data_IF_132304928463
#
_entry.id   IF_132304928463
#
_cell.length_a   1.000
_cell.length_b   1.000
_cell.length_c   1.000
_cell.angle_alpha   90.00
_cell.angle_beta   90.00
_cell.angle_gamma   90.00
#
_symmetry.space_group_name_H-M   'P 1'
#
loop_
_entity.id
_entity.type
_entity.pdbx_description
1 polymer ?
#
# COMPACT_ATOMS: atom_id res chain seq x y z
N UNK A 1 -2.92 -1.89 -16.72
CA UNK A 1 -2.02 -2.49 -15.09
C UNK A 1 -2.85 -3.05 -14.25
N UNK A 2 -1.46 -4.23 -13.55
CA UNK A 2 -2.14 -5.04 -13.04
C UNK A 2 -2.50 -4.35 -11.40
N UNK A 3 -1.65 -3.96 -11.32
CA UNK A 3 -1.84 -3.58 -9.76
C UNK A 3 -1.12 -2.13 -9.69
N UNK A 4 -2.34 -1.62 -8.82
CA UNK A 4 -1.73 -0.16 -8.36
C UNK A 4 -1.82 0.19 -6.87
N UNK A 5 -0.84 1.21 -6.38
CA UNK A 5 -1.10 1.66 -4.51
C UNK A 5 -1.71 3.41 -4.78
N UNK A 6 -2.50 3.53 -4.19
CA UNK A 6 -2.38 4.85 -3.80
C UNK A 6 -1.88 4.56 -2.60
N UNK A 7 -0.58 6.40 -2.43
CA UNK A 7 -0.48 6.79 -1.20
C UNK A 7 -0.88 8.21 -1.00
N UNK A 8 -1.14 8.33 0.80
CA UNK A 8 -1.56 9.90 1.03
C UNK A 8 -0.13 9.93 2.20
N UNK A 9 0.50 11.11 1.31
CA UNK A 9 1.15 11.07 2.91
C UNK A 9 1.13 12.51 3.68
N UNK A 10 -0.34 12.87 3.34
CA UNK A 10 -0.94 13.56 4.32
C UNK A 10 -1.66 13.07 5.32
N UNK A 11 -2.09 11.76 5.28
CA UNK A 11 -2.74 11.23 6.00
C UNK A 11 -2.01 9.73 6.29
N UNK A 12 -0.78 9.91 6.00
CA UNK A 12 0.20 8.81 6.11
C UNK A 12 -0.82 7.24 5.45
N UNK A 13 -0.95 7.43 4.60
CA UNK A 13 -2.31 5.98 4.35
C UNK A 13 -1.46 5.35 3.07
N UNK A 14 -1.78 4.03 3.10
CA UNK A 14 -1.32 3.46 1.62
C UNK A 14 -2.78 2.17 1.42
N UNK A 15 -2.82 2.25 0.24
CA UNK A 15 -3.90 1.06 -0.26
C UNK A 15 -3.32 0.31 -1.39
N UNK A 16 -3.43 -0.92 -1.76
CA UNK A 16 -2.91 -1.51 -2.38
C UNK A 16 -3.90 -2.74 -3.17
N UNK A 17 -4.35 -2.39 -4.62
CA UNK A 17 -5.24 -2.87 -5.45
C UNK A 17 -4.99 -3.70 -6.43
N UNK A 18 -5.31 -4.60 -6.20
CA UNK A 18 -4.96 -5.97 -8.00
C UNK A 18 -6.46 -5.89 -9.03
N UNK A 19 -6.10 -6.20 -10.11
CA UNK A 19 -6.80 -6.71 -11.43
C UNK A 19 -7.18 -7.98 -11.01
N UNK A 20 -8.31 -7.98 -10.75
CA UNK A 20 -9.20 -9.28 -10.84
C UNK A 20 -10.79 -9.41 -11.38
N UNK A 21 -10.86 -10.50 -12.52
CA UNK A 21 -12.03 -10.32 -13.23
C UNK A 21 -12.16 -8.80 -14.06
N UNK A 22 -11.73 -8.27 -14.54
CA UNK A 22 -11.86 -6.52 -14.55
C UNK A 22 -12.46 -5.92 -13.91
N UNK A 23 -11.95 -5.84 -12.61
CA UNK A 23 -12.43 -4.91 -11.52
C UNK A 23 -11.34 -4.58 -10.48
N UNK A 24 -10.94 -3.49 -10.16
CA UNK A 24 -9.76 -3.77 -8.83
C UNK A 24 -10.51 -3.75 -7.39
N UNK A 25 -9.94 -4.56 -7.33
CA UNK A 25 -10.18 -5.42 -5.62
C UNK A 25 -9.71 -5.01 -4.84
N UNK A 26 -9.77 -4.37 -3.36
CA UNK A 26 -9.11 -3.76 -2.42
C UNK A 26 -8.58 -4.77 -1.65
N UNK A 27 -6.85 -4.96 -1.70
CA UNK A 27 -5.95 -5.51 -0.80
C UNK A 27 -5.63 -5.90 0.17
N UNK A 28 -4.69 -4.92 0.43
CA UNK A 28 -4.02 -4.12 1.34
C UNK A 28 -4.38 -2.96 2.20
N UNK A 29 -4.41 -2.25 3.30
CA UNK A 29 -4.18 -1.02 3.78
C UNK A 29 -3.85 -0.84 4.58
N UNK A 30 -2.62 -0.07 5.17
CA UNK A 30 -1.60 0.62 6.30
C UNK A 30 -1.78 2.20 6.40
N UNK A 31 -1.26 2.24 8.08
CA UNK A 31 -1.29 3.45 7.99
C UNK A 31 -0.16 3.83 9.09
N UNK A 32 0.23 5.20 9.08
CA UNK A 32 1.21 5.43 10.02
C UNK A 32 2.81 4.82 10.41
N UNK A 33 2.78 3.59 11.04
CA UNK A 33 4.07 2.82 11.45
C UNK A 33 4.07 1.63 10.96
N UNK A 34 2.68 1.24 10.36
CA UNK A 34 2.52 -0.30 10.15
C UNK A 34 3.84 -0.59 9.31
N UNK A 35 3.84 -1.88 9.43
CA UNK A 35 4.85 -3.00 8.08
C UNK A 35 4.21 -3.82 7.64
N UNK A 36 4.13 -3.39 6.32
CA UNK A 36 2.45 -4.04 5.07
C UNK A 36 3.65 -4.47 4.48
N UNK A 37 2.96 -5.56 3.69
CA UNK A 37 3.02 -6.95 2.68
C UNK A 37 1.83 -6.44 1.55
N UNK A 38 2.60 -5.81 0.05
CA UNK A 38 1.49 -5.24 -0.71
C UNK A 38 1.95 -5.99 -1.93
N UNK A 39 1.03 -6.41 -2.45
CA UNK A 39 0.66 -7.01 -3.75
C UNK A 39 1.54 -5.41 -5.47
N UNK A 40 2.42 -6.45 -6.00
CA UNK A 40 3.03 -7.48 -6.03
C UNK A 40 3.67 -8.45 -5.40
N UNK A 41 4.63 -7.88 -4.14
CA UNK A 41 5.64 -7.93 -3.24
C UNK A 41 5.23 -9.18 -1.93
N UNK A 42 4.59 -10.17 -2.33
CA UNK A 42 4.14 -10.49 -0.83
C UNK A 42 5.15 -11.00 -0.02
N UNK A 43 6.45 -11.24 0.05
CA UNK A 43 7.71 -11.13 0.65
C UNK A 43 8.13 -10.14 0.83
N UNK A 44 7.95 -9.15 0.51
CA UNK A 44 8.74 -7.72 0.74
C UNK A 44 7.79 -7.15 2.08
N UNK A 45 8.60 -6.80 3.20
CA UNK A 45 7.72 -6.07 4.15
C UNK A 45 7.98 -4.68 4.06
N UNK A 46 7.10 -3.92 4.45
CA UNK A 46 7.79 -2.50 4.18
C UNK A 46 7.34 -1.58 5.19
N UNK A 47 8.36 -1.00 5.89
CA UNK A 47 7.79 0.03 7.06
C UNK A 47 7.57 1.05 6.19
N UNK A 48 6.12 1.19 6.75
CA UNK A 48 5.19 2.63 6.10
C UNK A 48 5.78 3.97 7.33
N UNK A 49 6.52 3.79 8.13
CA UNK A 49 7.41 4.96 8.68
C UNK A 49 8.23 5.59 7.94
N UNK A 50 9.03 4.99 7.12
CA UNK A 50 10.14 5.45 6.39
C UNK A 50 9.59 6.17 5.11
N UNK A 51 8.48 6.10 4.88
CA UNK A 51 7.92 6.64 3.64
C UNK A 51 7.19 8.35 3.66
N UNK A 52 7.12 8.29 5.39
CA UNK A 52 6.74 9.98 5.24
C UNK A 52 8.16 10.87 5.73
N UNK A 53 7.52 12.16 5.08
CA UNK A 53 8.45 12.49 5.66
C UNK A 53 8.66 13.37 7.61
N UNK A 54 9.57 13.61 8.03
CA UNK A 54 9.88 14.28 9.78
C UNK A 54 8.56 15.77 9.46
N UNK A 55 8.15 15.57 10.20
CA UNK A 55 6.90 16.48 10.53
C UNK A 55 8.08 17.85 11.38
#
# INVERSE_FOLDING_TARGET
MRYYWIVDPKQRTIEAYSLRAGKYDGGVRGSGSDVVKLAPFSKLSISLALLWRPT
#
